data_IF_989139979380
#
_entry.id   IF_989139979380
#
_cell.length_a   1.000
_cell.length_b   1.000
_cell.length_c   1.000
_cell.angle_alpha   90.00
_cell.angle_beta   90.00
_cell.angle_gamma   90.00
#
_symmetry.space_group_name_H-M   'P 1'
#
loop_
_entity.id
_entity.type
_entity.pdbx_description
1 polymer ?
#
# COMPACT_ATOMS: atom_id res chain seq x y z
N UNK A 1 4.07 -9.99 -17.56
CA UNK A 1 2.85 -9.71 -16.74
C UNK A 1 2.43 -8.88 -15.84
N UNK A 2 1.36 -7.93 -15.66
CA UNK A 2 0.90 -7.07 -15.44
C UNK A 2 -0.22 -7.33 -13.81
N UNK A 3 1.01 -7.48 -12.79
CA UNK A 3 -0.35 -7.99 -11.57
C UNK A 3 -1.41 -6.86 -11.29
N UNK A 4 -2.75 -7.54 -11.42
CA UNK A 4 -3.90 -6.80 -11.29
C UNK A 4 -4.43 -7.79 -10.30
N UNK A 5 -5.13 -6.83 -9.21
CA UNK A 5 -6.02 -7.13 -8.14
C UNK A 5 -7.77 -6.64 -7.90
N UNK A 6 -8.81 -7.31 -8.10
CA UNK A 6 -9.81 -6.89 -7.57
C UNK A 6 -9.96 -6.61 -6.02
N UNK A 7 -11.18 -5.65 -6.24
CA UNK A 7 -11.68 -4.86 -5.16
C UNK A 7 -11.61 -5.90 -3.56
N UNK A 8 -12.09 -7.33 -3.80
CA UNK A 8 -11.76 -8.10 -2.84
C UNK A 8 -10.86 -8.33 -2.10
N UNK A 9 -9.82 -8.99 -3.39
CA UNK A 9 -8.53 -8.93 -2.85
C UNK A 9 -7.78 -7.96 -2.16
N UNK A 10 -7.86 -6.74 -3.32
CA UNK A 10 -7.18 -5.34 -2.05
C UNK A 10 -8.18 -5.50 -0.53
N UNK A 11 -9.21 -5.67 -0.54
CA UNK A 11 -9.98 -5.84 0.86
C UNK A 11 -9.05 -6.76 1.96
N UNK A 12 -8.78 -7.95 1.53
CA UNK A 12 -8.04 -9.15 1.73
C UNK A 12 -6.87 -8.56 2.31
N UNK A 13 -5.93 -8.02 1.82
CA UNK A 13 -4.72 -7.57 1.64
C UNK A 13 -4.34 -7.06 2.51
N UNK A 14 -5.01 -5.42 2.35
CA UNK A 14 -5.05 -4.05 3.05
C UNK A 14 -5.41 -4.16 4.23
N UNK A 15 -6.71 -5.11 4.72
CA UNK A 15 -7.65 -5.10 5.82
C UNK A 15 -8.53 -3.46 5.53
N UNK A 16 -8.58 -2.92 4.98
CA UNK A 16 -9.59 -1.63 4.32
C UNK A 16 -11.17 -2.50 4.22
N UNK A 17 -12.27 -1.58 4.59
CA UNK A 17 -13.10 -2.06 4.16
C UNK A 17 -13.48 -2.01 2.79
N UNK A 18 -14.63 -2.96 1.95
CA UNK A 18 -15.06 -2.28 1.14
C UNK A 18 -15.36 -1.10 0.60
N UNK A 19 -16.64 -0.91 1.51
CA UNK A 19 -17.20 0.58 1.04
C UNK A 19 -15.99 1.83 1.59
N UNK A 20 -15.12 1.74 2.27
CA UNK A 20 -14.03 2.66 2.36
C UNK A 20 -13.60 2.22 0.58
N UNK A 21 -13.47 1.69 0.45
CA UNK A 21 -12.40 1.19 -0.87
C UNK A 21 -13.19 2.27 -2.09
N UNK A 22 -14.25 1.86 -1.62
CA UNK A 22 -14.90 2.44 -2.93
C UNK A 22 -15.41 3.75 -2.76
N UNK A 23 -15.57 4.50 -1.50
CA UNK A 23 -15.18 6.02 -1.32
C UNK A 23 -14.37 6.43 -1.47
N UNK A 24 -12.99 5.68 -1.56
CA UNK A 24 -11.83 6.40 -2.08
C UNK A 24 -11.69 6.42 -3.92
N UNK A 25 -12.63 5.54 -4.29
CA UNK A 25 -12.50 5.43 -5.73
C UNK A 25 -13.45 7.05 -5.83
N UNK A 26 -14.44 6.75 -5.61
CA UNK A 26 -15.75 8.12 -5.55
C UNK A 26 -14.74 9.66 -5.70
N UNK A 27 -13.90 9.84 -4.20
CA UNK A 27 -13.50 10.81 -3.70
C UNK A 27 -11.83 11.14 -4.71
N UNK A 28 -11.53 10.22 -5.54
CA UNK A 28 -10.23 10.64 -6.23
C UNK A 28 -9.26 10.23 -5.24
N UNK A 29 -9.18 9.08 -4.63
CA UNK A 29 -7.96 8.81 -3.74
C UNK A 29 -7.25 8.49 -4.11
N UNK A 30 -7.97 7.14 -4.27
CA UNK A 30 -7.19 5.89 -4.60
C UNK A 30 -8.42 5.48 -6.24
N UNK A 31 -7.91 6.03 -7.64
CA UNK A 31 -8.56 5.46 -8.35
C UNK A 31 -8.39 4.23 -9.83
N UNK A 32 -8.83 3.19 -9.15
CA UNK A 32 -8.54 2.05 -9.89
C UNK A 32 -8.93 2.01 -11.41
N UNK A 33 -8.60 1.31 -12.45
CA UNK A 33 -9.26 1.26 -13.46
C UNK A 33 -10.21 0.64 -13.43
N UNK A 34 -10.97 0.29 -14.60
CA UNK A 34 -12.25 -0.24 -15.20
C UNK A 34 -12.39 -1.35 -16.04
N UNK A 35 -12.70 -2.68 -15.96
CA UNK A 35 -12.82 -3.47 -17.12
C UNK A 35 -14.07 -3.67 -17.05
N UNK A 36 -15.40 -3.07 -17.64
CA UNK A 36 -16.99 -2.80 -17.56
C UNK A 36 -17.58 -2.56 -16.32
N UNK A 37 -17.96 -2.92 -15.21
CA UNK A 37 -18.53 -2.85 -14.06
C UNK A 37 -17.23 -2.84 -12.75
N UNK A 38 -16.33 -3.67 -13.29
CA UNK A 38 -15.27 -3.95 -12.50
C UNK A 38 -14.05 -3.42 -12.06
N UNK A 39 -13.61 -3.04 -10.71
CA UNK A 39 -12.45 -2.40 -10.44
C UNK A 39 -11.35 -3.22 -10.44
N UNK A 40 -10.31 -2.54 -11.37
CA UNK A 40 -9.21 -3.68 -11.36
C UNK A 40 -8.22 -2.51 -10.98
N UNK A 41 -7.41 -3.07 -9.43
CA UNK A 41 -6.32 -1.97 -8.81
C UNK A 41 -5.10 -2.65 -9.38
N UNK A 42 -4.13 -1.83 -9.81
CA UNK A 42 -2.65 -2.42 -10.30
C UNK A 42 -1.82 -2.78 -8.75
N UNK A 43 -0.71 -2.74 -9.15
CA UNK A 43 0.29 -3.29 -7.55
C UNK A 43 0.51 -1.68 -6.97
N UNK A 44 0.78 -0.97 -8.08
CA UNK A 44 0.31 0.76 -7.44
C UNK A 44 -0.43 1.36 -6.77
N UNK A 45 -1.92 0.94 -7.31
CA UNK A 45 -3.04 1.09 -6.65
C UNK A 45 -2.82 0.83 -5.60
N UNK A 46 -2.80 -0.98 -5.40
CA UNK A 46 -2.33 -1.96 -4.08
C UNK A 46 -1.46 -1.14 -2.56
N UNK A 47 -0.06 -0.55 -3.20
CA UNK A 47 0.56 0.03 -2.79
C UNK A 47 0.32 1.23 -1.30
N UNK A 48 -0.43 1.72 -2.57
CA UNK A 48 -1.12 3.07 -2.25
C UNK A 48 -2.02 3.07 -1.15
N UNK A 49 -3.20 1.97 -1.22
CA UNK A 49 -3.89 1.43 -0.22
C UNK A 49 -3.52 1.33 0.73
N UNK A 50 -2.48 0.08 1.07
CA UNK A 50 -1.43 -0.14 1.57
C UNK A 50 -1.10 0.69 2.74
N UNK A 51 -0.37 2.25 2.03
CA UNK A 51 0.30 3.21 2.86
C UNK A 51 -1.21 4.09 3.52
N UNK A 52 -1.82 4.25 2.86
CA UNK A 52 -2.91 4.79 3.30
C UNK A 52 -3.60 4.50 4.93
N UNK A 53 -3.81 3.05 4.73
CA UNK A 53 -4.53 2.00 5.60
C UNK A 53 -3.36 2.21 6.96
N UNK A 54 -2.09 2.18 6.56
CA UNK A 54 -0.82 2.63 7.51
C UNK A 54 -1.18 3.73 8.27
N UNK A 55 -1.17 5.19 7.75
CA UNK A 55 -1.23 6.29 8.03
C UNK A 55 -2.30 6.29 8.91
N UNK A 56 -3.53 5.46 8.66
CA UNK A 56 -5.00 5.55 9.09
C UNK A 56 -4.52 4.81 10.60
N UNK A 57 -4.02 3.71 10.75
CA UNK A 57 -4.24 3.12 12.05
C UNK A 57 -2.86 3.68 12.42
N UNK A 58 -2.31 4.49 12.04
CA UNK A 58 -1.32 5.38 13.12
C UNK A 58 -1.87 6.78 13.73
N UNK A 59 -3.14 6.96 13.36
CA UNK A 59 -4.06 8.03 13.60
C UNK A 59 -4.39 9.11 13.13
N UNK A 60 -3.74 9.06 11.93
CA UNK A 60 -3.92 9.74 10.90
C UNK A 60 -5.81 10.33 10.54
N UNK A 61 -5.99 11.98 10.40
CA UNK A 61 -7.36 11.38 10.09
C UNK A 61 -7.54 11.57 8.22
N UNK A 62 -8.28 11.24 7.62
CA UNK A 62 -8.61 11.17 5.98
C UNK A 62 -8.40 12.56 5.60
N UNK A 63 -8.55 13.71 6.09
CA UNK A 63 -8.00 15.13 5.85
C UNK A 63 -6.57 15.64 5.91
N UNK A 64 -5.86 14.69 6.88
CA UNK A 64 -4.31 14.43 6.39
C UNK A 64 -3.88 13.78 5.55
N UNK A 65 -4.22 12.52 5.25
CA UNK A 65 -3.59 11.50 4.09
C UNK A 65 -4.11 12.22 2.83
N UNK A 66 -4.96 12.89 2.77
CA UNK A 66 -5.27 14.13 1.66
C UNK A 66 -4.21 14.97 1.60
N UNK A 67 -3.79 15.61 2.39
CA UNK A 67 -2.35 16.08 2.46
C UNK A 67 -1.35 15.67 2.20
N UNK A 68 -1.05 14.67 2.72
CA UNK A 68 -0.24 13.82 2.42
C UNK A 68 0.09 13.80 0.46
N UNK A 69 -1.10 12.69 -0.11
CA UNK A 69 -1.06 12.35 -1.57
C UNK A 69 -1.52 13.98 -2.00
N UNK A 70 -1.93 14.82 -1.77
CA UNK A 70 -1.56 16.38 -2.45
C UNK A 70 -0.40 17.21 -2.12
N UNK A 71 0.84 16.61 -1.50
CA UNK A 71 1.93 17.03 -0.96
C UNK A 71 2.33 16.36 -2.15
N UNK A 72 2.53 15.37 -2.17
CA UNK A 72 3.12 14.22 -3.25
C UNK A 72 3.11 14.70 -4.69
N UNK A 73 1.44 15.25 -4.94
CA UNK A 73 1.51 15.17 -6.17
C UNK A 73 1.85 16.60 -6.60
N UNK A 74 1.89 17.63 -5.56
CA UNK A 74 2.73 19.21 -6.35
C UNK A 74 3.68 19.21 -5.92
N UNK A 75 4.97 18.55 -5.03
CA UNK A 75 6.35 18.77 -4.97
C UNK A 75 6.76 17.95 -6.17
N UNK A 76 6.22 16.39 -6.32
CA UNK A 76 7.27 15.75 -7.08
C UNK A 76 6.50 15.07 -7.83
N UNK A 77 5.30 15.67 -8.30
CA UNK A 77 4.65 15.05 -9.52
C UNK A 77 4.57 13.67 -9.82
N UNK A 78 4.31 12.85 -8.75
CA UNK A 78 4.12 11.47 -8.23
C UNK A 78 3.13 11.40 -7.56
N UNK A 79 2.53 9.69 -7.75
CA UNK A 79 1.43 9.26 -7.05
C UNK A 79 2.47 8.62 -5.73
N UNK A 80 1.89 8.10 -4.56
CA UNK A 80 2.14 7.97 -3.61
C UNK A 80 2.87 6.36 -3.35
N UNK A 81 2.38 6.26 -4.35
CA UNK A 81 3.39 4.17 -4.46
C UNK A 81 4.75 4.21 -5.44
N UNK A 82 4.64 5.67 -6.62
CA UNK A 82 5.55 5.87 -7.27
C UNK A 82 6.74 6.13 -6.65
N UNK A 83 6.92 6.90 -5.46
CA UNK A 83 8.02 7.56 -4.50
C UNK A 83 8.17 6.45 -3.57
N UNK A 84 7.44 5.36 -3.24
CA UNK A 84 8.06 5.06 -2.08
C UNK A 84 8.33 3.10 -2.84
N UNK A 85 8.07 2.76 -4.01
CA UNK A 85 8.57 1.58 -4.75
C UNK A 85 10.37 2.13 -5.46
N UNK A 86 10.74 3.05 -5.05
CA UNK A 86 12.15 3.01 -5.44
C UNK A 86 12.65 2.17 -4.89
N UNK A 87 14.30 2.20 -4.84
CA UNK A 87 15.54 1.70 -3.89
C UNK A 87 15.89 2.31 -2.87
N UNK A 88 15.25 3.25 -2.94
CA UNK A 88 15.40 4.22 -1.43
C UNK A 88 14.30 3.83 -0.36
N UNK A 89 14.55 4.06 0.69
CA UNK A 89 13.70 4.17 2.20
C UNK A 89 13.15 5.83 2.49
N UNK A 90 11.63 5.75 2.34
CA UNK A 90 10.76 7.27 1.91
C UNK A 90 10.42 6.92 3.47
N UNK A 91 10.61 7.57 4.30
CA UNK A 91 9.75 8.04 5.56
C UNK A 91 9.28 9.53 5.62
N UNK A 92 7.95 9.77 6.31
CA UNK A 92 7.22 10.24 6.29
C UNK A 92 7.42 10.85 8.11
N UNK A 93 7.60 11.99 8.24
CA UNK A 93 7.90 12.82 9.50
C UNK A 93 7.13 13.88 9.47
N UNK A 94 5.99 13.71 11.00
CA UNK A 94 5.51 14.87 11.12
C UNK A 94 4.87 14.93 12.66
N UNK A 95 4.58 16.57 12.91
CA UNK A 95 4.48 17.12 14.10
C UNK A 95 2.66 16.94 14.50
N UNK A 96 2.24 16.87 13.64
CA UNK A 96 0.79 16.64 13.13
C UNK A 96 0.40 17.80 12.54
N UNK A 97 1.19 18.80 12.12
CA UNK A 97 0.96 20.10 11.31
C UNK A 97 1.50 20.32 9.88
N UNK A 98 2.94 19.70 10.64
CA UNK A 98 4.05 19.87 9.03
C UNK A 98 4.51 18.45 8.64
N UNK A 99 4.23 18.26 7.39
CA UNK A 99 4.70 16.91 6.54
C UNK A 99 6.11 16.87 6.07
N UNK A 100 6.93 16.27 6.47
CA UNK A 100 7.86 16.16 5.56
C UNK A 100 8.23 14.71 5.15
N UNK A 101 8.79 14.62 3.58
CA UNK A 101 8.97 13.09 3.14
C UNK A 101 10.71 12.83 3.11
N UNK A 102 11.45 12.23 3.35
CA UNK A 102 12.89 12.14 3.75
C UNK A 102 13.38 10.71 3.42
N UNK A 103 14.44 10.40 2.41
CA UNK A 103 15.12 9.39 2.44
C UNK A 103 16.35 9.11 2.91
N UNK A 104 16.64 10.40 3.43
CA UNK A 104 18.68 10.79 4.40
C UNK A 104 18.37 10.29 5.58
N UNK A 105 18.93 9.59 6.05
CA UNK A 105 18.99 8.98 7.37
C UNK A 105 19.11 10.32 8.49
N UNK A 106 20.47 10.96 7.41
CA UNK A 106 20.81 12.18 8.06
C UNK A 106 20.10 13.57 8.48
N UNK A 107 19.33 13.79 7.38
CA UNK A 107 18.43 14.67 7.67
C UNK A 107 17.53 14.18 8.23
N UNK A 108 17.06 12.80 8.17
CA UNK A 108 15.69 12.53 9.36
C UNK A 108 15.99 12.82 11.45
N UNK A 109 16.99 12.47 11.27
CA UNK A 109 18.32 12.83 12.70
C UNK A 109 17.98 14.41 13.01
N UNK A 110 18.50 15.48 12.16
CA UNK A 110 18.56 16.41 12.22
C UNK A 110 16.80 17.55 12.65
N UNK A 111 15.80 16.57 11.73
CA UNK A 111 14.61 17.27 11.75
C UNK A 111 14.37 16.50 13.04
N UNK A 112 14.88 15.30 13.46
CA UNK A 112 14.58 15.07 15.10
C UNK A 112 14.90 15.57 16.31
N UNK A 113 15.98 16.10 15.95
CA UNK A 113 16.68 17.08 16.80
C UNK A 113 16.20 18.22 16.77
N UNK A 114 16.14 19.24 15.86
CA UNK A 114 15.85 20.56 15.62
C UNK A 114 14.07 20.78 15.78
N UNK A 115 13.45 19.53 16.46
CA UNK A 115 11.80 19.83 16.41
C UNK A 115 11.29 20.50 17.75
N UNK A 116 10.48 21.25 17.77
CA UNK A 116 10.30 21.96 18.57
C UNK A 116 8.71 21.12 19.16
N UNK A 117 8.42 19.97 18.72
CA UNK A 117 7.54 19.39 19.25
C UNK A 117 7.45 18.00 18.71
N UNK A 118 7.05 17.05 19.34
CA UNK A 118 7.10 15.40 19.41
C UNK A 118 6.81 15.40 18.01
N UNK A 119 7.45 14.54 16.80
CA UNK A 119 7.67 14.37 15.56
C UNK A 119 7.54 12.59 15.33
N UNK A 120 6.69 12.18 14.84
CA UNK A 120 6.52 10.72 14.29
C UNK A 120 7.33 10.39 13.27
N UNK A 121 7.77 9.33 12.98
CA UNK A 121 8.69 8.95 11.83
C UNK A 121 8.05 7.87 11.14
N UNK A 122 7.40 7.51 10.22
CA UNK A 122 7.05 6.47 9.81
C UNK A 122 8.02 6.26 8.46
N UNK A 123 8.03 4.64 8.14
CA UNK A 123 8.44 4.26 6.79
C UNK A 123 7.57 3.19 6.03
N UNK A 124 6.95 4.64 5.13
CA UNK A 124 6.36 4.21 3.81
C UNK A 124 6.75 3.27 3.07
N UNK A 125 8.19 2.64 2.81
CA UNK A 125 8.36 2.03 2.08
C UNK A 125 8.51 0.41 2.53
N UNK A 126 8.58 0.95 4.12
CA UNK A 126 8.55 -0.92 4.72
C UNK A 126 6.97 -1.57 4.83
N UNK A 127 6.08 -0.65 4.58
CA UNK A 127 4.03 -0.67 4.62
C UNK A 127 4.33 -1.40 2.94
N UNK A 128 4.87 -1.20 1.80
CA UNK A 128 4.96 -1.54 0.33
C UNK A 128 5.71 -3.28 0.70
N UNK A 129 6.73 -2.99 1.05
CA UNK A 129 7.65 -4.33 1.02
C UNK A 129 6.57 -5.52 1.88
N UNK A 130 5.86 -5.41 3.08
CA UNK A 130 4.93 -5.96 3.90
C UNK A 130 3.86 -6.87 3.09
N UNK A 131 3.48 -5.98 2.00
CA UNK A 131 2.33 -6.21 1.22
C UNK A 131 2.81 -6.94 0.44
N UNK A 132 3.90 -6.68 -0.39
CA UNK A 132 4.60 -7.73 -1.21
C UNK A 132 5.12 -9.15 -0.99
N UNK A 133 5.34 -9.04 0.55
CA UNK A 133 5.59 -10.59 1.29
C UNK A 133 4.04 -11.17 1.49
N UNK A 134 3.50 -10.59 1.64
CA UNK A 134 2.11 -11.64 1.54
C UNK A 134 2.08 -11.99 0.41
N UNK A 135 2.06 -11.20 -0.51
CA UNK A 135 1.47 -11.74 -1.44
C UNK A 135 2.57 -13.27 -2.09
N UNK A 136 3.44 -12.96 -2.19
CA UNK A 136 4.58 -14.00 -2.65
C UNK A 136 4.56 -15.14 -1.66
N UNK A 137 4.30 -14.76 -0.42
CA UNK A 137 3.49 -16.22 0.68
C UNK A 137 1.93 -16.96 0.26
N UNK A 138 1.14 -16.24 -0.42
CA UNK A 138 -0.16 -16.14 -0.86
C UNK A 138 -0.13 -17.36 -2.17
N UNK A 139 0.83 -16.86 -3.48
CA UNK A 139 1.81 -17.35 -4.34
C UNK A 139 2.43 -18.96 -4.27
N UNK A 140 3.31 -18.72 -3.17
CA UNK A 140 3.82 -20.14 -2.96
C UNK A 140 2.55 -20.81 -2.26
N UNK A 141 1.76 -20.94 -1.63
CA UNK A 141 0.79 -21.58 -0.95
C UNK A 141 -0.47 -22.17 -1.61
N UNK A 142 -0.83 -21.39 -2.93
CA UNK A 142 -1.78 -21.66 -4.02
C UNK A 142 -0.90 -22.76 -4.68
N UNK A 143 0.33 -22.45 -5.48
CA UNK A 143 1.35 -23.78 -5.72
C UNK A 143 1.33 -24.88 -5.39
N UNK A 144 1.05 -24.69 -3.66
CA UNK A 144 1.29 -26.00 -3.04
C UNK A 144 0.55 -26.84 -3.01
N UNK A 145 -1.33 -26.10 -2.95
CA UNK A 145 -2.02 -26.70 -2.58
C UNK A 145 -2.02 -27.22 -4.12
N UNK A 146 -2.25 -26.82 -5.31
CA UNK A 146 -2.22 -26.93 -6.92
C UNK A 146 -1.82 -28.28 -7.31
N UNK A 147 -0.54 -28.41 -6.42
CA UNK A 147 0.20 -29.60 -6.83
C UNK A 147 -0.50 -30.86 -5.93
N UNK A 148 -0.70 -30.52 -4.70
CA UNK A 148 -1.48 -31.87 -4.28
C UNK A 148 -3.15 -32.37 -4.59
N UNK A 149 -3.59 -31.37 -5.12
CA UNK A 149 -4.97 -31.49 -5.65
C UNK A 149 -4.54 -32.54 -7.18
N UNK A 150 -3.87 -31.97 -7.78
CA UNK A 150 -3.14 -32.95 -8.87
C UNK A 150 -3.05 -34.26 -8.80
N UNK A 151 -1.97 -34.24 -7.73
CA UNK A 151 -1.41 -35.25 -7.16
C UNK A 151 -2.73 -36.92 -7.04
N UNK A 152 -3.74 -36.34 -6.13
CA UNK A 152 -5.32 -37.21 -5.79
C UNK A 152 -5.70 -37.41 -6.83
N UNK A 153 -5.81 -36.73 -7.90
CA UNK A 153 -6.81 -37.39 -8.99
C UNK A 153 -5.91 -38.38 -9.78
N UNK A 154 -4.83 -38.60 -9.80
CA UNK A 154 -3.77 -39.59 -10.36
C UNK A 154 -4.23 -40.79 -9.80
N UNK A 155 -4.19 -40.92 -8.24
CA UNK A 155 -4.55 -42.43 -7.51
C UNK A 155 -6.17 -42.90 -7.67
N UNK A 156 -6.87 -41.98 -8.38
CA UNK A 156 -8.37 -41.81 -8.25
C UNK A 156 -8.70 -43.06 -9.47
N UNK A 157 -7.92 -42.93 -10.63
CA UNK A 157 -8.49 -43.75 -11.68
C UNK A 157 -7.23 -44.93 -11.90
N UNK A 158 -6.84 -45.70 -10.80
CA UNK A 158 -6.16 -46.85 -10.71
C UNK A 158 -7.07 -47.84 -9.95
N UNK A 159 -7.69 -48.69 -10.84
CA UNK A 159 -8.88 -49.47 -10.36
C UNK A 159 -9.49 -50.61 -11.77
#
# INVERSE_FOLDING_TARGET
MVQQFTSREVVELTGITLRQLQWWDERGIVVPSRDGHRRVYSMEDLAEVAVICELRDRGFSLQRVRKVVRFLQREFSKRLADTVSGSSDYHLLTDGRTLYLETSPEQIVDLLKNARQPMMAICLSDTVRRVQAVIRGRKKHSAFASRNDRSFRRRGNAS
#
